data_IF_435176585102
#
_entry.id   IF_435176585102
#
_cell.length_a   1.000
_cell.length_b   1.000
_cell.length_c   1.000
_cell.angle_alpha   90.00
_cell.angle_beta   90.00
_cell.angle_gamma   90.00
#
_symmetry.space_group_name_H-M   'P 1'
#
loop_
_entity.id
_entity.type
_entity.pdbx_description
1 polymer ?
#
# COMPACT_ATOMS: atom_id res chain seq x y z
N UNK A 1 -1.33 78.94 2.74
CA UNK A 1 -0.03 78.00 3.20
C UNK A 1 -0.91 76.89 4.38
N UNK A 2 -0.36 75.79 4.87
CA UNK A 2 -0.35 74.97 5.47
C UNK A 2 -2.31 74.48 5.49
N UNK A 3 -2.41 73.42 5.77
CA UNK A 3 -1.89 72.10 5.90
C UNK A 3 -2.45 70.85 5.82
N UNK A 4 -2.61 69.62 5.21
CA UNK A 4 -3.73 68.49 5.12
C UNK A 4 -3.42 68.02 6.14
N UNK A 5 -4.57 67.59 6.93
CA UNK A 5 -5.33 66.63 7.94
C UNK A 5 -5.10 65.05 7.40
N UNK A 6 -4.32 64.43 7.57
CA UNK A 6 -4.10 62.90 7.09
C UNK A 6 -5.53 62.07 7.86
N UNK A 7 -6.64 61.55 7.75
CA UNK A 7 -7.23 60.48 8.56
C UNK A 7 -6.33 59.61 8.22
N UNK A 8 -5.90 58.94 9.28
CA UNK A 8 -5.29 57.59 9.41
C UNK A 8 -6.28 56.56 9.20
N UNK A 9 -6.75 55.55 8.38
CA UNK A 9 -7.15 54.82 8.31
C UNK A 9 -6.98 53.57 9.08
N UNK A 10 -7.25 53.14 9.82
CA UNK A 10 -7.13 52.06 10.80
C UNK A 10 -7.56 50.74 10.31
N UNK A 11 -6.11 49.92 10.24
CA UNK A 11 -6.33 48.54 9.37
C UNK A 11 -7.05 47.82 10.61
N UNK A 12 -8.15 47.23 10.19
CA UNK A 12 -9.14 46.06 11.20
C UNK A 12 -8.56 44.70 10.46
N UNK A 13 -7.29 44.57 11.41
CA UNK A 13 -6.92 43.11 11.46
C UNK A 13 -7.90 42.26 12.12
N UNK A 14 -9.00 42.19 10.81
CA UNK A 14 -9.64 40.68 11.04
C UNK A 14 -9.20 39.45 10.99
N UNK A 15 -8.97 39.01 12.04
CA UNK A 15 -8.77 37.68 12.46
C UNK A 15 -8.13 36.51 11.48
N UNK A 16 -6.76 36.44 12.05
CA UNK A 16 -5.99 34.79 11.40
C UNK A 16 -7.15 34.13 12.09
N UNK A 17 -7.72 33.18 11.11
CA UNK A 17 -8.78 32.15 11.33
C UNK A 17 -7.83 30.81 12.40
N UNK A 18 -7.90 30.68 13.28
CA UNK A 18 -6.63 30.15 14.07
C UNK A 18 -7.55 28.36 13.37
N UNK A 19 -6.64 27.92 12.44
CA UNK A 19 -6.65 26.49 12.09
C UNK A 19 -6.95 25.79 13.74
N UNK A 20 -8.20 25.32 13.97
CA UNK A 20 -8.54 24.56 15.33
C UNK A 20 -7.82 23.35 14.85
N UNK A 21 -7.02 23.01 15.08
CA UNK A 21 -6.19 21.66 14.84
C UNK A 21 -7.41 20.49 15.48
N UNK A 22 -8.43 20.15 14.65
CA UNK A 22 -8.79 19.02 15.12
C UNK A 22 -8.29 17.90 15.19
N UNK A 23 -7.86 17.30 16.29
CA UNK A 23 -7.81 16.05 16.20
C UNK A 23 -8.02 14.82 15.95
N UNK A 24 -7.61 14.61 15.01
CA UNK A 24 -8.30 13.20 14.07
C UNK A 24 -8.23 12.29 14.67
N UNK A 25 -9.28 11.95 15.22
CA UNK A 25 -9.57 10.51 16.19
C UNK A 25 -9.23 9.44 14.75
N UNK A 26 -8.49 8.34 15.48
CA UNK A 26 -8.06 7.26 14.76
C UNK A 26 -9.37 6.89 13.70
N UNK A 27 -10.30 7.10 14.41
CA UNK A 27 -11.30 6.11 13.18
C UNK A 27 -11.59 7.08 12.37
N UNK A 28 -11.40 8.51 12.57
CA UNK A 28 -11.84 9.37 11.37
C UNK A 28 -10.30 9.57 10.47
N UNK A 29 -9.28 9.31 11.17
CA UNK A 29 -7.77 8.95 9.94
C UNK A 29 -8.05 7.48 9.40
N UNK A 30 -8.38 6.59 9.90
CA UNK A 30 -9.23 5.24 9.18
C UNK A 30 -9.66 5.32 7.88
N UNK A 31 -10.80 6.49 8.31
CA UNK A 31 -11.84 6.48 7.11
C UNK A 31 -11.20 7.32 5.94
N UNK A 32 -10.24 8.41 6.31
CA UNK A 32 -10.10 8.81 5.29
C UNK A 32 -8.91 8.26 4.30
N UNK A 33 -7.95 7.20 5.11
CA UNK A 33 -7.01 6.73 4.49
C UNK A 33 -7.72 5.77 3.34
N UNK A 34 -9.22 5.17 3.77
CA UNK A 34 -9.95 3.86 3.33
C UNK A 34 -10.48 4.83 1.69
N UNK A 35 -11.22 6.63 2.03
CA UNK A 35 -11.44 7.21 0.97
C UNK A 35 -10.26 7.65 -0.02
N UNK A 36 -8.83 7.78 0.48
CA UNK A 36 -8.07 8.22 -0.21
C UNK A 36 -7.87 7.01 -1.23
N UNK A 37 -7.38 5.49 -0.46
CA UNK A 37 -7.17 4.21 -1.40
C UNK A 37 -8.47 4.47 -2.61
N UNK A 38 -9.83 4.24 -2.23
CA UNK A 38 -10.80 3.77 -2.92
C UNK A 38 -10.69 5.13 -4.45
N UNK A 39 -10.43 5.97 -3.87
CA UNK A 39 -9.93 7.24 -4.95
C UNK A 39 -9.07 7.17 -6.00
N UNK A 40 -7.56 5.96 -5.65
CA UNK A 40 -6.32 5.72 -5.85
C UNK A 40 -7.25 4.41 -7.10
N UNK A 41 -8.63 4.35 -7.03
CA UNK A 41 -9.02 2.74 -7.68
C UNK A 41 -8.23 1.41 -6.58
N UNK A 42 -7.81 1.73 -5.53
CA UNK A 42 -7.13 0.48 -4.54
C UNK A 42 -8.71 -0.16 -4.26
N UNK A 43 -8.84 -1.73 -4.07
CA UNK A 43 -9.46 -2.75 -3.80
C UNK A 43 -8.38 -3.14 -2.15
N UNK A 44 -9.83 -3.23 -1.35
CA UNK A 44 -9.70 -3.78 -0.25
C UNK A 44 -9.50 -5.41 -0.25
N UNK A 45 -8.38 -6.08 -0.04
CA UNK A 45 -8.77 -7.31 -0.16
C UNK A 45 -8.27 -8.49 1.48
N UNK A 46 -9.47 -9.21 1.55
CA UNK A 46 -8.77 -10.07 2.99
C UNK A 46 -8.46 -11.66 1.97
N UNK A 47 -7.51 -11.66 2.40
CA UNK A 47 -7.24 -13.14 1.18
C UNK A 47 -6.76 -14.22 2.82
N UNK A 48 -7.17 -15.89 2.64
CA UNK A 48 -6.82 -16.78 3.65
C UNK A 48 -6.07 -17.34 2.90
N UNK A 49 -4.41 -17.43 3.68
CA UNK A 49 -3.58 -18.12 2.46
C UNK A 49 -3.01 -19.07 3.90
N UNK A 50 -2.04 -20.35 3.14
CA UNK A 50 -1.09 -20.84 3.81
C UNK A 50 -0.51 -20.47 4.75
N UNK A 51 -0.19 -21.08 5.94
CA UNK A 51 0.97 -20.76 6.81
C UNK A 51 2.01 -20.27 6.89
N UNK A 52 2.54 -21.84 5.72
CA UNK A 52 3.78 -21.60 5.34
C UNK A 52 4.18 -20.48 4.11
N UNK A 53 3.24 -20.26 3.33
CA UNK A 53 3.06 -18.77 2.79
C UNK A 53 3.31 -17.63 3.22
N UNK A 54 2.35 -17.42 4.04
CA UNK A 54 2.64 -16.21 5.15
C UNK A 54 4.14 -16.04 5.59
N UNK A 55 4.23 -16.84 5.95
CA UNK A 55 6.15 -17.41 6.63
C UNK A 55 6.82 -16.79 5.62
N UNK A 56 6.45 -16.93 3.96
CA UNK A 56 7.68 -16.60 3.06
C UNK A 56 7.56 -15.23 3.05
N UNK A 57 5.99 -14.62 2.64
CA UNK A 57 6.00 -13.51 2.59
C UNK A 57 6.33 -12.75 3.73
N UNK A 58 6.34 -12.80 5.01
CA UNK A 58 7.19 -12.17 6.13
C UNK A 58 8.90 -12.48 6.01
N UNK A 59 9.66 -13.39 5.63
CA UNK A 59 10.88 -13.78 4.96
C UNK A 59 11.08 -12.65 3.92
N UNK A 60 10.68 -12.20 2.80
CA UNK A 60 10.86 -11.51 2.09
C UNK A 60 10.40 -10.49 2.17
N UNK A 61 9.76 -10.02 3.41
CA UNK A 61 9.80 -8.58 3.47
C UNK A 61 11.10 -8.34 4.42
N UNK A 62 11.48 -8.67 5.24
CA UNK A 62 12.58 -9.15 5.69
C UNK A 62 13.58 -8.93 5.10
N UNK A 63 13.82 -9.73 4.21
CA UNK A 63 15.52 -9.88 3.23
C UNK A 63 15.09 -8.32 2.42
N UNK A 64 14.21 -8.48 1.55
CA UNK A 64 14.02 -6.72 0.92
C UNK A 64 14.08 -5.27 1.45
N UNK A 65 13.65 -5.69 2.81
CA UNK A 65 13.78 -4.10 4.07
C UNK A 65 12.15 -3.61 3.35
N UNK A 66 11.25 -4.48 2.85
CA UNK A 66 9.71 -3.72 2.38
C UNK A 66 9.42 -3.44 3.81
N UNK A 67 8.51 -2.19 3.85
CA UNK A 67 7.47 -1.40 4.98
C UNK A 67 6.86 -2.46 5.47
N UNK A 68 5.76 -3.43 4.52
CA UNK A 68 5.08 -4.34 4.81
C UNK A 68 4.78 -5.45 3.85
N UNK A 69 4.06 -6.54 4.18
CA UNK A 69 3.47 -7.41 3.66
C UNK A 69 2.48 -6.90 2.17
N UNK A 70 1.60 -6.26 2.39
CA UNK A 70 1.10 -5.44 1.16
C UNK A 70 2.07 -5.02 0.11
N UNK A 71 3.30 -4.37 0.54
CA UNK A 71 4.56 -4.43 -0.72
C UNK A 71 5.03 -5.25 -0.99
N UNK A 72 5.23 -6.28 -0.64
CA UNK A 72 5.75 -7.58 -0.78
C UNK A 72 4.37 -7.83 -1.80
N UNK A 73 3.09 -8.39 -1.57
CA UNK A 73 2.56 -8.61 -2.65
C UNK A 73 2.52 -8.04 -3.89
N UNK A 74 2.39 -6.57 -3.91
CA UNK A 74 2.39 -5.62 -4.74
C UNK A 74 3.19 -6.05 -5.88
N UNK A 75 4.57 -6.22 -5.04
CA UNK A 75 5.72 -6.30 -5.81
C UNK A 75 5.91 -7.67 -6.78
N UNK A 76 5.40 -8.96 -6.04
CA UNK A 76 5.26 -10.23 -6.68
C UNK A 76 4.18 -10.17 -7.86
N UNK A 77 3.05 -9.36 -7.62
CA UNK A 77 1.72 -9.51 -8.52
C UNK A 77 2.58 -8.42 -9.40
N UNK A 78 3.08 -7.46 -10.18
CA UNK A 78 3.70 -6.65 -11.00
C UNK A 78 5.09 -7.43 -11.25
N UNK A 79 6.02 -8.30 -10.74
CA UNK A 79 6.76 -8.93 -11.48
C UNK A 79 6.15 -10.18 -12.16
N UNK A 80 5.11 -10.80 -11.48
CA UNK A 80 3.95 -12.11 -12.36
C UNK A 80 3.71 -11.44 -13.53
N UNK A 81 2.66 -10.22 -13.61
CA UNK A 81 2.18 -9.80 -14.61
C UNK A 81 3.08 -9.02 -15.58
N UNK A 82 4.13 -9.42 -15.47
CA UNK A 82 5.32 -8.91 -16.17
C UNK A 82 6.03 -9.77 -16.75
N UNK A 83 6.14 -10.69 -16.63
CA UNK A 83 6.62 -12.08 -16.80
C UNK A 83 5.60 -13.40 -17.20
N UNK A 84 4.80 -13.34 -16.88
CA UNK A 84 3.68 -14.71 -17.16
C UNK A 84 2.24 -14.40 -17.72
N UNK A 85 1.96 -15.08 -18.61
CA UNK A 85 0.57 -14.95 -18.99
C UNK A 85 -0.16 -15.99 -17.44
N UNK A 86 -1.66 -15.58 -18.17
CA UNK A 86 -2.49 -16.34 -17.28
C UNK A 86 -2.76 -17.48 -17.24
N UNK A 87 -2.23 -17.97 -18.38
CA UNK A 87 -2.73 -19.57 -19.08
C UNK A 87 -1.52 -20.25 -18.71
N UNK A 88 -0.39 -19.92 -18.53
CA UNK A 88 0.92 -20.41 -17.93
C UNK A 88 0.71 -20.40 -16.14
N UNK A 89 0.19 -19.74 -15.36
CA UNK A 89 -0.75 -19.89 -14.08
C UNK A 89 -0.91 -20.96 -13.46
N UNK A 90 -0.57 -21.97 -13.36
CA UNK A 90 -0.75 -23.51 -12.64
C UNK A 90 -0.96 -23.41 -11.33
N UNK A 91 -2.63 -23.76 -10.35
CA UNK A 91 -2.28 -23.86 -9.21
C UNK A 91 -1.16 -24.80 -8.38
N UNK A 92 0.10 -24.63 -7.83
CA UNK A 92 0.84 -25.82 -7.38
C UNK A 92 0.27 -26.45 -6.45
N UNK A 93 0.97 -27.79 -6.45
CA UNK A 93 0.45 -29.12 -5.16
C UNK A 93 -0.18 -28.27 -3.57
N UNK A 94 -0.97 -28.64 -3.58
CA UNK A 94 -1.18 -27.91 -1.77
C UNK A 94 -0.18 -27.92 -0.68
N UNK A 95 0.56 -26.91 -0.04
CA UNK A 95 1.20 -27.12 0.52
C UNK A 95 1.05 -28.23 1.83
N UNK A 96 2.04 -28.33 2.61
CA UNK A 96 2.31 -29.22 3.77
C UNK A 96 1.88 -29.51 4.83
N UNK A 97 1.45 -27.99 5.19
CA UNK A 97 0.92 -27.50 6.38
C UNK A 97 -0.55 -27.74 6.60
N UNK A 98 -0.83 -28.79 5.77
CA UNK A 98 -2.11 -29.08 6.03
C UNK A 98 -3.36 -28.08 6.07
N UNK A 99 -4.34 -27.99 6.66
CA UNK A 99 -5.40 -27.00 6.57
C UNK A 99 -5.09 -25.96 7.65
N UNK A 100 -4.01 -25.43 7.88
CA UNK A 100 -3.36 -23.72 8.79
C UNK A 100 -3.54 -22.81 7.84
N UNK A 101 -4.73 -22.53 7.30
CA UNK A 101 -5.02 -20.91 6.81
C UNK A 101 -4.76 -19.61 8.12
N UNK A 102 -4.19 -18.81 7.12
CA UNK A 102 -4.20 -17.33 7.78
C UNK A 102 -4.68 -16.23 7.12
N UNK A 103 -5.15 -15.04 8.07
CA UNK A 103 -6.04 -13.97 7.28
C UNK A 103 -4.58 -12.97 6.71
N UNK A 104 -4.55 -12.99 5.95
CA UNK A 104 -4.12 -11.25 5.51
C UNK A 104 -4.90 -10.03 4.90
N UNK A 105 -4.98 -9.25 5.43
CA UNK A 105 -5.84 -8.25 4.65
C UNK A 105 -4.75 -6.80 4.42
N UNK A 106 -4.96 -7.06 3.16
CA UNK A 106 -4.21 -5.89 1.90
C UNK A 106 -5.01 -5.18 1.35
N UNK A 107 -4.48 -3.88 0.67
CA UNK A 107 -5.26 -2.93 -0.53
C UNK A 107 -4.39 -2.91 -1.68
N UNK A 108 -4.75 -3.34 -2.75
CA UNK A 108 -4.35 -3.66 -4.04
C UNK A 108 -4.93 -2.91 -4.76
N UNK A 109 -4.11 -2.71 -5.92
CA UNK A 109 -4.83 -1.58 -7.21
C UNK A 109 -5.92 -2.43 -8.05
N UNK A 110 -6.54 -2.16 -8.46
CA UNK A 110 -7.99 -3.01 -9.44
C UNK A 110 -7.38 -4.03 -10.48
N UNK A 111 -5.91 -3.32 -11.00
CA UNK A 111 -5.72 -4.25 -12.21
C UNK A 111 -5.03 -5.34 -11.49
N UNK A 112 -4.34 -5.17 -10.43
CA UNK A 112 -3.43 -6.32 -9.78
C UNK A 112 -4.33 -7.35 -9.10
N UNK A 113 -5.66 -6.47 -8.45
CA UNK A 113 -6.78 -7.70 -8.37
C UNK A 113 -7.83 -8.44 -9.49
N UNK A 114 -8.02 -7.45 -10.60
CA UNK A 114 -8.03 -8.50 -11.99
C UNK A 114 -7.31 -9.43 -12.06
N UNK A 115 -5.96 -9.39 -12.11
CA UNK A 115 -5.04 -10.33 -12.53
C UNK A 115 -5.54 -11.70 -11.96
N UNK A 116 -5.77 -11.32 -10.04
CA UNK A 116 -5.54 -11.94 -9.38
C UNK A 116 -7.36 -13.25 -9.92
N UNK A 117 -7.87 -12.37 -9.98
CA UNK A 117 -9.42 -13.03 -10.48
C UNK A 117 -9.23 -13.76 -11.73
N UNK A 118 -8.35 -13.30 -12.45
CA UNK A 118 -8.21 -13.97 -13.84
C UNK A 118 -7.83 -15.03 -13.65
N UNK A 119 -6.67 -15.66 -12.41
CA UNK A 119 -6.08 -16.61 -12.31
C UNK A 119 -7.15 -17.78 -11.73
N UNK A 120 -7.48 -17.16 -10.67
CA UNK A 120 -8.74 -17.94 -9.91
C UNK A 120 -9.62 -18.81 -10.92
N UNK A 121 -10.19 -17.72 -11.94
CA UNK A 121 -11.10 -18.35 -12.72
C UNK A 121 -10.52 -19.65 -13.36
N UNK A 122 -9.65 -19.13 -14.49
CA UNK A 122 -8.24 -19.70 -15.11
C UNK A 122 -8.04 -21.25 -13.95
N UNK A 123 -8.20 -21.45 -12.87
CA UNK A 123 -7.75 -22.39 -12.02
C UNK A 123 -9.49 -23.32 -11.63
N UNK A 124 -10.05 -23.31 -12.42
CA UNK A 124 -11.93 -23.17 -11.97
C UNK A 124 -12.13 -22.98 -10.56
N UNK A 125 -11.91 -21.55 -10.61
CA UNK A 125 -12.80 -20.69 -9.36
C UNK A 125 -11.98 -21.13 -7.84
N UNK A 126 -10.92 -21.32 -8.07
CA UNK A 126 -10.22 -21.53 -6.95
C UNK A 126 -10.25 -20.18 -5.88
N UNK A 127 -9.75 -19.76 -4.93
CA UNK A 127 -10.61 -18.42 -3.85
C UNK A 127 -8.57 -17.81 -4.72
N UNK A 128 -9.02 -16.15 -4.28
CA UNK A 128 -7.72 -15.28 -4.99
C UNK A 128 -6.71 -15.79 -3.58
N UNK A 129 -7.12 -16.58 -2.48
CA UNK A 129 -5.82 -16.97 -1.43
C UNK A 129 -5.49 -17.69 -2.44
N UNK A 130 -5.40 -18.72 -2.73
CA UNK A 130 -5.00 -19.44 -3.66
C UNK A 130 -4.41 -18.85 -4.99
N UNK A 131 -5.34 -18.56 -5.69
CA UNK A 131 -4.80 -17.62 -6.95
C UNK A 131 -3.01 -16.66 -6.56
N UNK A 132 -3.08 -16.02 -5.06
CA UNK A 132 -2.64 -15.14 -4.86
C UNK A 132 -1.04 -16.39 -4.36
N UNK A 133 -1.42 -17.25 -3.48
CA UNK A 133 0.28 -18.44 -3.58
C UNK A 133 0.31 -19.15 -4.38
N UNK A 134 -0.50 -19.20 -5.84
CA UNK A 134 -0.27 -19.89 -7.10
C UNK A 134 1.09 -18.74 -7.70
N UNK A 135 0.52 -17.29 -7.54
CA UNK A 135 1.85 -16.25 -7.96
C UNK A 135 3.12 -15.99 -7.02
N UNK A 136 2.81 -16.52 -6.04
CA UNK A 136 4.11 -16.99 -5.55
C UNK A 136 4.80 -18.46 -5.12
N UNK A 137 4.55 -19.11 -5.93
CA UNK A 137 4.80 -20.24 -6.22
C UNK A 137 5.66 -19.81 -7.36
N UNK A 138 5.56 -19.21 -8.99
CA UNK A 138 5.96 -18.82 -9.84
C UNK A 138 7.18 -17.55 -9.99
N UNK A 139 6.86 -16.78 -8.82
CA UNK A 139 7.85 -15.49 -8.15
C UNK A 139 8.58 -15.83 -6.56
N UNK A 140 10.01 -16.40 -6.99
CA UNK A 140 10.82 -16.96 -6.06
C UNK A 140 12.26 -15.76 -5.91
N UNK A 141 11.79 -14.58 -7.03
CA UNK A 141 12.57 -13.81 -6.49
C UNK A 141 12.28 -12.34 -6.38
N UNK A 142 12.19 -11.42 -5.51
CA UNK A 142 11.67 -10.26 -5.80
C UNK A 142 13.06 -9.13 -5.94
N UNK A 143 12.74 -8.43 -6.76
CA UNK A 143 13.70 -7.12 -7.25
C UNK A 143 13.22 -6.05 -6.48
N UNK A 144 14.33 -5.76 -5.16
CA UNK A 144 13.81 -4.73 -4.74
C UNK A 144 13.43 -3.71 -4.84
N UNK A 145 12.76 -2.59 -4.53
CA UNK A 145 12.45 -1.15 -5.15
C UNK A 145 13.16 -0.53 -4.75
N UNK A 146 13.97 0.21 -5.46
CA UNK A 146 15.09 1.29 -5.12
C UNK A 146 14.44 1.94 -3.70
N UNK A 147 15.77 2.01 -2.68
CA UNK A 147 14.90 2.99 -1.62
C UNK A 147 15.19 3.47 -1.85
N UNK A 148 14.22 4.50 -1.69
CA UNK A 148 14.11 6.05 -1.59
C UNK A 148 15.18 6.51 -0.58
N UNK A 149 16.11 7.31 -1.29
CA UNK A 149 16.95 7.66 -0.09
C UNK A 149 16.18 8.57 0.98
N UNK A 150 16.69 8.90 1.76
CA UNK A 150 15.90 10.05 3.00
C UNK A 150 16.39 11.04 2.32
N UNK A 151 14.97 12.01 2.30
CA UNK A 151 15.13 13.41 1.59
C UNK A 151 16.10 13.99 2.65
N UNK A 152 16.77 14.04 2.28
CA UNK A 152 17.99 15.26 2.46
C UNK A 152 17.92 16.69 2.94
N UNK A 153 16.56 16.93 4.14
CA UNK A 153 16.62 18.10 4.34
C UNK A 153 15.83 18.25 5.64
N UNK A 154 16.78 18.24 6.78
CA UNK A 154 16.52 19.32 7.64
C UNK A 154 18.23 19.25 8.22
N UNK A 155 18.58 20.84 7.64
CA UNK A 155 18.62 21.35 8.81
C UNK A 155 20.08 22.09 9.43
N UNK A 156 20.88 22.83 8.53
CA UNK A 156 21.70 23.25 8.69
C UNK A 156 21.73 24.02 10.47
N UNK A 157 22.62 23.23 11.36
CA UNK A 157 23.44 23.98 12.65
C UNK A 157 24.15 23.06 13.16
N UNK A 158 25.80 23.34 12.72
CA UNK A 158 26.41 23.69 13.98
C UNK A 158 28.14 23.98 12.80
N UNK A 159 28.05 25.53 12.74
CA UNK A 159 29.82 26.08 12.82
C UNK A 159 29.80 27.22 14.29
N UNK A 160 30.34 26.27 15.28
CA UNK A 160 30.37 26.94 16.43
C UNK A 160 31.54 26.34 16.94
#
# INVERSE_FOLDING_TARGET
MTSRGTSHTAWNMVGTSASERVVATPAACMRRKREALYAADFVQCKFNIPASFRKRLSDYKSAYKMRGVEQVVMAMLDKAMTNYSIEEMRVPPPPSDGKSDKQIAIHLPREQHAFLEAIAYRNRGVTLGVALETVGAYVSELTPSPQQLPLIGEGDAVSG
#
